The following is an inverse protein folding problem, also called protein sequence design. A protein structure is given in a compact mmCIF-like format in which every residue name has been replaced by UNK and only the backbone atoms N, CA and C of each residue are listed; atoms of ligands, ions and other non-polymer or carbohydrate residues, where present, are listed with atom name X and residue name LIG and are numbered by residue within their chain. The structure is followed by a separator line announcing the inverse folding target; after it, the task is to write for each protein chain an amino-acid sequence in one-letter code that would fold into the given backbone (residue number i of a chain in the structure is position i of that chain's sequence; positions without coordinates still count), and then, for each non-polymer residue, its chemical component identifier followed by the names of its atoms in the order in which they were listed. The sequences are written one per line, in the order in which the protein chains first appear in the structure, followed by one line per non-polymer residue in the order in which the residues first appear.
data_IF_097051744833
#
_entry.id   IF_097051744833
#
_cell.length_a   1.000
_cell.length_b   1.000
_cell.length_c   1.000
_cell.angle_alpha   90.00
_cell.angle_beta   90.00
_cell.angle_gamma   90.00
#
_symmetry.space_group_name_H-M   'P 1'
#
loop_
_entity.id
_entity.type
_entity.pdbx_description
1 polymer ?
#
# COMPACT_ATOMS: atom_id res chain seq x y z
N UNK A 1 51.00 -22.08 -15.48
CA UNK A 1 49.99 -22.46 -14.42
C UNK A 1 49.50 -23.24 -14.75
N UNK A 2 49.06 -24.40 -13.87
CA UNK A 2 48.92 -26.00 -13.68
C UNK A 2 47.32 -26.06 -13.79
N UNK A 3 47.03 -27.13 -14.40
CA UNK A 3 45.39 -27.32 -14.13
C UNK A 3 44.74 -27.23 -12.84
N UNK A 4 45.41 -27.70 -11.88
CA UNK A 4 44.99 -27.44 -10.69
C UNK A 4 44.83 -25.60 -10.32
N UNK A 5 45.21 -25.26 -10.33
CA UNK A 5 45.61 -23.56 -10.25
C UNK A 5 44.16 -22.86 -10.78
N UNK A 6 44.53 -23.46 -12.28
CA UNK A 6 42.79 -22.84 -12.91
C UNK A 6 41.54 -23.25 -12.14
N UNK A 7 41.67 -24.72 -12.17
CA UNK A 7 40.18 -25.39 -11.15
C UNK A 7 40.30 -24.41 -9.66
N UNK A 8 41.09 -24.15 -9.16
CA UNK A 8 40.64 -23.75 -7.88
C UNK A 8 40.23 -22.25 -7.96
N UNK A 9 40.74 -21.36 -9.01
CA UNK A 9 40.39 -19.75 -9.70
C UNK A 9 38.93 -20.16 -9.73
N UNK A 10 38.56 -21.11 -11.22
CA UNK A 10 37.19 -21.14 -11.51
C UNK A 10 36.07 -21.47 -10.50
N UNK A 11 36.60 -22.55 -9.39
CA UNK A 11 35.72 -22.88 -7.91
C UNK A 11 35.64 -21.62 -7.11
N UNK A 12 36.87 -20.88 -6.70
CA UNK A 12 36.77 -19.49 -5.70
C UNK A 12 35.66 -18.68 -6.82
N UNK A 13 35.83 -18.23 -7.63
CA UNK A 13 34.65 -17.58 -8.62
C UNK A 13 33.25 -17.76 -8.38
N UNK A 14 33.44 -19.24 -9.00
CA UNK A 14 32.08 -20.07 -9.07
C UNK A 14 31.46 -19.99 -7.50
N UNK A 15 32.17 -20.01 -6.16
CA UNK A 15 30.94 -20.00 -5.02
C UNK A 15 30.87 -18.56 -4.64
N UNK A 16 31.92 -17.54 -4.83
CA UNK A 16 31.67 -16.07 -4.90
C UNK A 16 30.82 -15.42 -6.01
N UNK A 17 30.43 -16.16 -7.04
CA UNK A 17 29.47 -15.44 -7.46
C UNK A 17 28.39 -16.60 -7.48
N UNK A 18 28.12 -17.50 -7.28
CA UNK A 18 27.32 -18.19 -7.45
C UNK A 18 26.14 -18.26 -6.13
N UNK A 19 27.01 -18.23 -4.70
CA UNK A 19 26.44 -18.29 -3.40
C UNK A 19 25.85 -17.19 -3.13
N UNK A 20 26.25 -15.80 -3.61
CA UNK A 20 25.03 -14.36 -3.46
C UNK A 20 23.78 -14.92 -4.57
N UNK A 21 23.95 -15.21 -6.02
CA UNK A 21 23.17 -15.41 -6.33
C UNK A 21 22.21 -16.19 -5.92
N UNK A 22 22.69 -17.60 -5.32
CA UNK A 22 21.57 -18.15 -5.00
C UNK A 22 20.65 -18.17 -3.79
N UNK A 23 21.62 -17.66 -2.68
CA UNK A 23 21.27 -16.45 -1.34
C UNK A 23 20.06 -15.95 -2.10
N UNK A 24 20.17 -14.64 -3.03
CA UNK A 24 18.92 -13.70 -3.33
C UNK A 24 18.11 -14.45 -4.08
N UNK A 25 18.10 -15.74 -4.62
CA UNK A 25 17.15 -16.21 -5.70
C UNK A 25 16.08 -16.79 -4.30
N UNK A 26 17.17 -17.25 -3.21
CA UNK A 26 15.80 -18.17 -2.40
C UNK A 26 15.21 -17.08 -1.64
N UNK A 27 15.82 -15.86 -0.76
CA UNK A 27 15.31 -15.03 -0.68
C UNK A 27 14.00 -14.22 -1.40
N UNK A 28 14.36 -14.03 -2.25
CA UNK A 28 13.27 -13.36 -3.31
C UNK A 28 11.88 -14.62 -3.37
N UNK A 29 12.43 -16.13 -3.52
CA UNK A 29 11.18 -16.41 -3.84
C UNK A 29 10.28 -16.42 -2.09
N UNK A 30 11.58 -16.70 -1.06
CA UNK A 30 10.42 -16.54 0.27
C UNK A 30 9.81 -15.57 0.36
N UNK A 31 10.15 -14.53 -0.34
CA UNK A 31 9.19 -13.44 0.19
C UNK A 31 8.01 -12.90 -0.74
N UNK A 32 8.11 -13.52 -1.99
CA UNK A 32 7.26 -13.60 -2.72
C UNK A 32 6.07 -14.50 -2.13
N UNK A 33 6.69 -15.83 -1.54
CA UNK A 33 5.60 -16.67 -1.13
C UNK A 33 4.71 -16.30 0.17
N UNK A 34 5.44 -15.53 0.54
CA UNK A 34 4.88 -14.88 2.43
C UNK A 34 3.83 -13.40 1.50
N UNK A 35 4.22 -13.03 0.23
CA UNK A 35 2.92 -11.92 0.30
C UNK A 35 2.18 -12.43 -0.57
N UNK A 36 2.19 -13.82 -1.35
CA UNK A 36 1.01 -14.25 -1.77
C UNK A 36 0.13 -14.78 -0.83
N UNK A 37 0.45 -15.36 0.36
CA UNK A 37 -0.17 -15.65 1.05
C UNK A 37 -1.19 -14.30 1.92
N UNK A 38 -0.62 -13.02 1.99
CA UNK A 38 -1.18 -11.99 2.93
C UNK A 38 -1.85 -10.99 1.58
N UNK A 39 -1.63 -11.27 0.08
CA UNK A 39 -2.52 -10.96 -0.92
C UNK A 39 -3.67 -11.66 -0.84
N UNK A 40 -3.73 -12.76 -0.23
CA UNK A 40 -5.19 -13.80 -0.51
C UNK A 40 -6.08 -13.53 0.46
N UNK A 41 -5.34 -13.00 2.19
CA UNK A 41 -5.97 -12.50 3.03
C UNK A 41 -6.45 -11.12 3.11
N UNK A 42 -6.10 -10.02 2.69
CA UNK A 42 -6.55 -8.96 1.81
C UNK A 42 -7.43 -8.84 0.63
N UNK A 43 -7.49 -9.87 0.14
CA UNK A 43 -8.52 -10.21 -1.31
C UNK A 43 -9.96 -10.19 -0.58
N UNK A 44 -9.54 -11.40 0.60
CA UNK A 44 -11.08 -11.68 1.65
C UNK A 44 -11.52 -10.45 2.35
N UNK A 45 -10.62 -9.71 2.75
CA UNK A 45 -10.88 -8.75 3.77
C UNK A 45 -11.62 -7.58 2.29
N UNK A 46 -11.00 -7.10 1.62
CA UNK A 46 -11.60 -6.20 0.81
C UNK A 46 -12.77 -7.14 0.00
N UNK A 47 -12.98 -8.06 -0.68
CA UNK A 47 -14.65 -8.89 -1.21
C UNK A 47 -15.34 -8.43 0.32
N UNK A 48 -14.91 -8.90 1.38
CA UNK A 48 -15.69 -8.69 2.66
C UNK A 48 -16.36 -7.30 2.94
N UNK A 49 -15.58 -6.63 2.90
CA UNK A 49 -15.63 -5.29 2.68
C UNK A 49 -16.59 -4.58 1.04
N UNK A 50 -16.24 -4.85 0.31
CA UNK A 50 -16.87 -4.49 -1.21
C UNK A 50 -18.30 -5.12 -1.29
N UNK A 51 -18.64 -6.55 -0.62
CA UNK A 51 -19.87 -6.88 -0.39
C UNK A 51 -20.71 -6.24 0.90
N UNK A 52 -19.92 -5.39 1.73
CA UNK A 52 -20.61 -4.90 2.67
C UNK A 52 -21.27 -3.06 2.17
N UNK A 53 -19.92 -2.74 1.43
CA UNK A 53 -20.31 -1.35 0.40
C UNK A 53 -21.56 -1.37 -0.76
N UNK A 54 -22.08 -2.60 -0.84
CA UNK A 54 -22.96 -2.95 -1.87
C UNK A 54 -23.81 -1.28 -1.40
N UNK A 55 -23.98 -0.06 -1.68
CA UNK A 55 -24.62 0.58 -2.08
C UNK A 55 -23.90 2.04 -1.24
N UNK A 56 -23.73 3.61 -2.16
CA UNK A 56 -23.84 4.54 -1.54
C UNK A 56 -24.61 4.92 -0.61
N UNK A 57 -24.48 5.18 1.05
CA UNK A 57 -25.42 5.01 1.58
C UNK A 57 -26.38 6.61 1.64
N UNK A 58 -25.79 7.74 1.43
CA UNK A 58 -26.19 9.06 0.65
C UNK A 58 -27.64 8.61 -0.19
N UNK A 59 -27.40 7.73 -1.21
CA UNK A 59 -28.33 7.35 -2.27
C UNK A 59 -29.66 6.70 -1.91
N UNK A 60 -29.17 5.73 -0.58
CA UNK A 60 -30.55 5.13 -0.20
C UNK A 60 -30.73 5.81 0.90
N UNK A 61 -30.81 6.97 1.66
CA UNK A 61 -30.97 7.98 2.67
C UNK A 61 -31.38 8.76 1.93
N UNK A 62 -31.54 8.98 0.77
CA UNK A 62 -31.98 10.20 0.04
C UNK A 62 -31.66 11.66 0.77
N UNK A 63 -30.14 11.66 1.35
CA UNK A 63 -29.92 12.78 2.14
C UNK A 63 -29.02 14.06 0.86
N UNK A 64 -29.68 15.10 1.07
CA UNK A 64 -29.20 16.49 0.32
C UNK A 64 -27.88 15.89 0.43
N UNK A 65 -27.38 16.99 -0.51
CA UNK A 65 -25.86 17.80 -0.17
C UNK A 65 -25.63 18.21 0.71
N UNK A 66 -26.36 18.50 0.94
CA UNK A 66 -26.43 20.13 2.28
C UNK A 66 -26.11 19.13 3.63
N UNK A 67 -26.88 17.75 4.08
CA UNK A 67 -27.34 17.27 5.14
C UNK A 67 -25.94 16.14 5.35
N UNK A 68 -25.30 16.00 3.79
CA UNK A 68 -23.86 15.62 4.12
C UNK A 68 -22.91 16.39 4.63
N UNK A 69 -22.94 17.62 3.94
CA UNK A 69 -21.95 18.15 4.03
C UNK A 69 -21.58 18.59 5.73
N UNK A 70 -22.87 18.52 6.50
CA UNK A 70 -23.12 18.32 7.88
C UNK A 70 -22.95 17.82 8.45
N UNK A 71 -23.10 16.25 8.36
CA UNK A 71 -22.73 14.69 8.87
C UNK A 71 -21.12 14.60 8.94
N UNK A 72 -20.31 15.08 7.85
CA UNK A 72 -19.28 14.60 7.21
C UNK A 72 -18.32 15.88 7.92
N UNK A 73 -18.93 17.50 8.82
CA UNK A 73 -18.46 17.79 9.77
C UNK A 73 -18.40 17.19 10.99
N UNK A 74 -19.04 16.58 11.52
CA UNK A 74 -19.63 15.85 12.73
C UNK A 74 -18.62 14.49 12.88
N UNK A 75 -18.04 14.47 12.26
CA UNK A 75 -17.05 13.11 11.78
C UNK A 75 -15.55 13.36 12.57
N UNK A 76 -14.70 13.13 13.44
CA UNK A 76 -13.37 13.13 13.99
C UNK A 76 -12.77 13.47 12.83
N UNK A 77 -12.79 12.37 11.23
CA UNK A 77 -12.01 12.04 10.30
C UNK A 77 -12.77 12.74 9.46
N UNK A 78 -12.04 14.09 8.55
CA UNK A 78 -13.06 14.47 7.37
C UNK A 78 -13.57 13.44 5.98
N UNK A 79 -14.40 13.65 6.00
CA UNK A 79 -15.09 12.85 4.41
C UNK A 79 -14.18 12.37 3.49
N UNK A 80 -12.85 13.45 2.61
CA UNK A 80 -11.97 12.94 2.11
C UNK A 80 -11.30 11.86 2.41
N UNK A 81 -10.63 11.57 3.52
CA UNK A 81 -10.16 10.78 4.42
C UNK A 81 -11.12 9.67 4.36
N UNK A 82 -12.24 9.15 4.88
CA UNK A 82 -13.18 8.02 5.11
C UNK A 82 -13.15 7.64 4.07
N UNK A 83 -13.39 8.56 2.65
CA UNK A 83 -14.00 7.74 1.39
C UNK A 83 -12.63 7.43 0.48
N UNK A 84 -11.14 7.63 0.66
CA UNK A 84 -10.53 7.28 0.12
C UNK A 84 -10.75 5.85 -1.15
N UNK A 85 -9.99 5.89 -2.39
CA UNK A 85 -9.91 4.66 -2.65
C UNK A 85 -9.41 3.81 -2.65
N UNK A 86 -9.14 2.75 -2.86
CA UNK A 86 -8.13 1.37 -1.95
C UNK A 86 -6.61 1.64 -2.21
N UNK A 87 -6.80 2.18 -3.46
CA UNK A 87 -5.21 2.52 -3.84
C UNK A 87 -4.78 3.59 -3.26
N UNK A 88 -4.94 4.15 -2.08
CA UNK A 88 -4.92 4.87 -1.31
C UNK A 88 -5.34 6.75 -1.74
N UNK A 89 -5.30 6.73 -3.64
CA UNK A 89 -5.65 8.02 -4.25
C UNK A 89 -7.29 9.04 -3.59
N UNK A 90 -7.43 10.01 -3.74
CA UNK A 90 -8.58 10.84 -3.88
C UNK A 90 -9.73 10.24 -4.76
N UNK A 91 -10.64 10.36 -4.82
CA UNK A 91 -11.66 10.76 -5.50
C UNK A 91 -11.76 11.77 -6.55
N UNK A 92 -12.52 12.03 -7.90
CA UNK A 92 -11.87 13.04 -8.41
C UNK A 92 -12.99 14.28 -7.90
N UNK A 93 -14.48 13.92 -7.21
CA UNK A 93 -14.80 14.44 -7.11
C UNK A 93 -14.92 15.16 -5.77
N UNK A 94 -13.95 14.95 -5.41
CA UNK A 94 -13.17 15.61 -3.69
C UNK A 94 -12.10 16.65 -4.23
N UNK A 95 -11.85 16.86 -5.41
CA UNK A 95 -10.51 17.32 -5.71
C UNK A 95 -10.85 18.79 -5.56
N UNK A 96 -12.47 19.05 -6.14
CA UNK A 96 -12.85 19.96 -6.50
C UNK A 96 -13.84 20.78 -4.89
N UNK A 97 -13.53 19.85 -4.00
CA UNK A 97 -14.55 20.05 -2.94
C UNK A 97 -13.78 20.90 -2.32
N UNK A 98 -14.49 21.64 -1.26
CA UNK A 98 -14.30 22.85 -0.71
C UNK A 98 -14.03 22.66 0.63
N UNK A 99 -14.30 21.77 0.83
CA UNK A 99 -13.88 20.74 2.57
C UNK A 99 -12.56 20.15 2.49
N UNK A 100 -11.99 19.56 0.66
CA UNK A 100 -11.23 19.08 0.59
C UNK A 100 -9.71 20.38 0.52
N UNK A 101 -10.44 21.68 0.09
CA UNK A 101 -9.54 22.20 -0.52
C UNK A 101 -9.20 23.08 0.45
N UNK A 102 -10.38 23.16 1.65
CA UNK A 102 -9.85 23.95 2.89
C UNK A 102 -9.38 23.13 4.17
N UNK A 103 -8.83 21.80 3.65
CA UNK A 103 -8.16 21.13 4.68
C UNK A 103 -6.62 22.07 5.12
N UNK A 104 -6.21 21.45 6.55
CA UNK A 104 -4.61 21.74 6.52
C UNK A 104 -4.22 21.36 6.19
N UNK A 105 -2.88 21.51 5.64
CA UNK A 105 -1.76 20.92 5.00
C UNK A 105 -1.37 19.95 6.02
N UNK A 106 -1.10 18.30 6.06
CA UNK A 106 -0.26 17.58 6.95
C UNK A 106 0.98 18.19 7.05
N UNK A 107 1.22 18.61 8.60
CA UNK A 107 2.25 18.96 8.77
C UNK A 107 3.71 17.85 8.60
N UNK A 108 4.22 17.47 7.90
CA UNK A 108 5.52 17.21 7.61
C UNK A 108 6.64 17.38 8.67
N UNK A 109 6.23 16.60 10.11
CA UNK A 109 7.11 16.98 11.09
C UNK A 109 8.38 15.40 10.71
N UNK A 110 9.27 16.48 10.44
CA UNK A 110 10.29 15.45 9.74
C UNK A 110 11.11 14.69 10.96
N UNK A 111 10.52 13.60 10.58
CA UNK A 111 11.38 12.29 11.14
C UNK A 111 12.81 12.72 11.88
N UNK A 112 13.31 12.68 13.01
CA UNK A 112 14.23 13.04 13.84
C UNK A 112 15.17 11.58 12.58
N UNK A 113 16.09 11.51 12.05
CA UNK A 113 17.27 10.86 11.57
C UNK A 113 18.23 10.71 13.24
N UNK A 114 17.63 9.76 13.80
CA UNK A 114 18.20 8.61 14.73
C UNK A 114 19.59 8.67 14.15
N UNK A 115 20.86 9.43 14.39
CA UNK A 115 22.12 9.10 14.17
C UNK A 115 22.90 8.23 14.96
#
# INVERSE_FOLDING_TARGET
MNTNEILILMLGFAVRLGVPLLATLLLIYGLQKLDTRWQKEAEVEHTLLSMKDGVFCWKDRGLSQEEFKTHASESDKPCWQIYRLPNGYLREACLDCEVFINAPAPILEKAKAHA
#
